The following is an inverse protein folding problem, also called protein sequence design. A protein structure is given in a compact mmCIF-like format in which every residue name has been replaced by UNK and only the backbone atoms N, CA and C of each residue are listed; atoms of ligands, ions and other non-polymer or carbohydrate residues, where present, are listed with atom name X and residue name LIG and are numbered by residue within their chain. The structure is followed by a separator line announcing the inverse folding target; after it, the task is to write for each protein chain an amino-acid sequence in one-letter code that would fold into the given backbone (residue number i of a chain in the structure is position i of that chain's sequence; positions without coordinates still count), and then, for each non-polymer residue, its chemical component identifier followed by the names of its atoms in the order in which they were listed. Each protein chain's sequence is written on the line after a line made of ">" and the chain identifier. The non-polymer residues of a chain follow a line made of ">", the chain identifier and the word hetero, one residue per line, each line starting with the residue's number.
data_IF_371907385398
#
_entry.id   IF_371907385398
#
_cell.length_a   1.000
_cell.length_b   1.000
_cell.length_c   1.000
_cell.angle_alpha   90.00
_cell.angle_beta   90.00
_cell.angle_gamma   90.00
#
_symmetry.space_group_name_H-M   'P 1'
#
loop_
_entity.id
_entity.type
_entity.pdbx_description
1 polymer ?
#
# COMPACT_ATOMS: atom_id res chain seq x y z
N UNK A 1 -6.47 21.23 -5.91
CA UNK A 1 -7.51 20.10 -5.15
C UNK A 1 -6.86 19.19 -4.37
N UNK A 2 -7.52 18.79 -3.24
CA UNK A 2 -7.02 18.12 -2.45
C UNK A 2 -6.45 16.69 -3.15
N UNK A 3 -7.07 16.06 -4.14
CA UNK A 3 -6.48 15.28 -4.85
C UNK A 3 -5.09 15.37 -5.57
N UNK A 4 -4.61 16.69 -5.89
CA UNK A 4 -3.58 16.90 -7.00
C UNK A 4 -2.32 16.97 -5.58
N UNK A 5 -2.56 17.21 -4.47
CA UNK A 5 -1.73 17.01 -3.30
C UNK A 5 -1.73 15.64 -2.99
N UNK A 6 -2.41 14.74 -3.02
CA UNK A 6 -2.61 13.00 -2.77
C UNK A 6 -1.22 12.55 -4.27
N UNK A 7 -1.49 13.31 -5.31
CA UNK A 7 -0.91 12.70 -6.31
C UNK A 7 0.22 13.13 -6.19
N UNK A 8 0.97 14.67 -5.88
CA UNK A 8 2.33 15.06 -5.55
C UNK A 8 2.82 14.24 -4.91
N UNK A 9 2.38 13.46 -3.57
CA UNK A 9 2.77 12.74 -2.35
C UNK A 9 3.41 11.44 -3.11
N UNK A 10 2.38 11.47 -3.69
CA UNK A 10 2.75 9.68 -4.51
C UNK A 10 2.98 9.36 -5.88
N UNK A 11 3.20 10.30 -6.48
CA UNK A 11 3.54 10.66 -7.50
C UNK A 11 5.34 11.11 -8.11
N UNK A 12 6.04 10.41 -8.71
CA UNK A 12 7.27 11.60 -9.03
C UNK A 12 7.13 12.51 -9.73
N UNK A 13 7.64 13.96 -9.33
CA UNK A 13 7.08 15.03 -9.65
C UNK A 13 6.92 15.54 -11.79
N UNK A 14 8.37 14.46 -12.47
CA UNK A 14 8.23 14.45 -14.19
C UNK A 14 6.93 13.48 -14.56
N UNK A 15 6.55 12.30 -13.57
CA UNK A 15 5.08 11.77 -14.00
C UNK A 15 3.83 12.16 -13.55
N UNK A 16 4.16 13.25 -12.64
CA UNK A 16 3.00 13.80 -12.23
C UNK A 16 2.63 15.03 -13.34
N UNK A 17 3.97 15.76 -13.38
CA UNK A 17 3.33 16.64 -15.26
C UNK A 17 2.94 15.77 -16.11
N UNK A 18 3.48 15.01 -16.81
CA UNK A 18 3.39 13.86 -17.52
C UNK A 18 1.59 13.61 -17.69
N UNK A 19 1.13 13.09 -16.63
CA UNK A 19 -0.19 13.06 -15.93
C UNK A 19 -0.81 13.89 -16.26
N UNK A 20 -0.44 15.12 -15.28
CA UNK A 20 -1.52 16.12 -15.68
C UNK A 20 -2.03 16.89 -16.93
N UNK A 21 -0.73 16.36 -17.59
CA UNK A 21 -0.82 16.76 -18.82
C UNK A 21 -1.68 15.92 -19.50
N UNK A 22 -1.61 14.79 -19.95
CA UNK A 22 -2.47 13.99 -20.51
C UNK A 22 -3.71 14.23 -20.28
N UNK A 23 -4.33 14.45 -19.16
CA UNK A 23 -5.77 14.62 -19.16
C UNK A 23 -6.20 16.07 -19.04
N UNK A 24 -5.56 16.91 -19.39
CA UNK A 24 -5.67 18.40 -19.49
C UNK A 24 -6.91 18.97 -20.28
N UNK A 25 -7.45 17.80 -20.99
CA UNK A 25 -8.45 17.90 -22.20
C UNK A 25 -9.52 17.77 -21.83
N UNK A 26 -9.68 16.91 -20.34
CA UNK A 26 -10.83 16.30 -20.18
C UNK A 26 -11.45 17.35 -19.35
N UNK A 27 -12.98 17.18 -18.97
CA UNK A 27 -13.48 17.87 -18.56
C UNK A 27 -13.55 17.83 -17.07
N UNK A 28 -13.52 18.66 -15.64
CA UNK A 28 -13.07 18.49 -14.35
C UNK A 28 -13.78 17.44 -13.89
N UNK A 29 -14.53 16.66 -14.12
CA UNK A 29 -15.36 15.40 -13.75
C UNK A 29 -14.23 14.35 -13.94
N UNK A 30 -14.31 14.01 -15.47
CA UNK A 30 -13.66 12.89 -15.89
C UNK A 30 -11.78 12.92 -15.30
N UNK A 31 -11.43 14.74 -15.33
CA UNK A 31 -10.07 14.71 -14.47
C UNK A 31 -10.07 13.95 -13.19
N UNK A 32 -11.27 14.56 -12.51
CA UNK A 32 -11.24 13.32 -10.98
C UNK A 32 -11.40 11.79 -11.23
N UNK A 33 -11.99 11.22 -12.09
CA UNK A 33 -12.17 9.74 -12.28
C UNK A 33 -10.39 9.23 -12.70
N UNK A 34 -9.88 10.00 -13.74
CA UNK A 34 -8.66 9.21 -13.98
C UNK A 34 -7.51 9.74 -12.71
N UNK A 35 -7.81 10.61 -11.63
CA UNK A 35 -6.99 10.80 -10.62
C UNK A 35 -7.27 9.75 -9.78
N UNK A 36 -8.25 9.43 -9.81
CA UNK A 36 -8.45 8.18 -8.70
C UNK A 36 -8.24 7.17 -9.27
N UNK A 37 -8.40 6.66 -10.51
CA UNK A 37 -8.01 5.75 -11.11
C UNK A 37 -6.76 5.68 -11.12
N UNK A 38 -5.52 6.65 -11.10
CA UNK A 38 -4.07 6.26 -10.87
C UNK A 38 -4.10 6.55 -9.55
N UNK A 39 -4.89 6.64 -8.37
CA UNK A 39 -4.76 6.71 -6.71
C UNK A 39 -4.57 4.93 -6.57
N UNK A 40 -5.61 4.62 -6.75
CA UNK A 40 -6.65 3.22 -6.87
C UNK A 40 -5.60 2.07 -7.70
N UNK A 41 -5.11 2.22 -8.93
CA UNK A 41 -4.33 1.58 -9.61
C UNK A 41 -5.34 0.13 -10.47
N UNK A 42 -5.85 0.30 -11.32
CA UNK A 42 -6.30 -0.79 -12.08
C UNK A 42 -5.91 -1.29 -13.53
N UNK A 43 -4.84 -0.39 -14.19
CA UNK A 43 -4.20 -0.95 -15.21
C UNK A 43 -2.37 -1.16 -14.97
N UNK A 44 -2.49 -2.21 -14.35
CA UNK A 44 -1.44 -2.97 -14.84
C UNK A 44 -1.58 -4.01 -15.94
N UNK A 45 -1.31 -3.35 -17.40
CA UNK A 45 -0.82 -4.69 -18.45
C UNK A 45 0.57 -3.55 -19.32
N UNK A 46 1.39 -4.13 -20.02
CA UNK A 46 2.37 -3.72 -20.45
C UNK A 46 3.59 -3.13 -19.68
N UNK A 47 4.76 -3.59 -19.42
CA UNK A 47 6.36 -3.38 -19.57
C UNK A 47 6.52 -2.46 -18.50
N UNK A 48 7.85 -2.96 -18.12
CA UNK A 48 8.68 -2.30 -17.26
C UNK A 48 9.13 -0.81 -16.86
N UNK A 49 8.39 -0.06 -16.71
CA UNK A 49 8.76 1.26 -15.63
C UNK A 49 7.46 1.86 -14.69
N UNK A 50 6.73 0.54 -14.30
CA UNK A 50 5.61 1.82 -12.77
C UNK A 50 5.87 1.54 -11.84
N UNK A 51 6.48 2.96 -11.58
CA UNK A 51 6.63 3.49 -9.86
C UNK A 51 5.27 4.33 -9.34
N UNK A 52 5.00 3.74 -8.25
CA UNK A 52 4.23 4.25 -7.10
C UNK A 52 2.95 4.21 -7.72
N UNK A 53 2.09 3.36 -6.99
CA UNK A 53 0.36 3.20 -6.35
C UNK A 53 0.20 2.29 -5.24
N UNK A 54 -0.91 2.65 -5.19
CA UNK A 54 -1.50 1.79 -3.38
C UNK A 54 -0.99 0.55 -3.75
N UNK A 55 -1.43 -0.46 -4.96
CA UNK A 55 -1.79 -1.89 -4.94
C UNK A 55 0.09 -2.30 -5.58
N UNK A 56 0.93 -0.89 -5.96
CA UNK A 56 2.61 -1.30 -5.87
C UNK A 56 2.91 -0.93 -4.66
N UNK A 57 2.83 0.01 -4.06
CA UNK A 57 3.07 -0.02 -2.60
C UNK A 57 2.78 -1.23 -1.63
N UNK A 58 2.01 -1.92 -1.73
CA UNK A 58 1.50 -3.19 -0.99
C UNK A 58 2.80 -4.34 -2.18
N UNK A 59 2.36 -4.40 -3.16
CA UNK A 59 3.29 -5.19 -4.14
C UNK A 59 4.64 -5.57 -4.37
N UNK A 60 5.29 -4.04 -3.68
CA UNK A 60 6.91 -3.46 -3.39
C UNK A 60 7.18 -4.00 -1.79
N UNK A 61 5.90 -4.27 -1.07
CA UNK A 61 6.66 -4.32 0.25
C UNK A 61 6.10 -5.43 0.78
N UNK A 62 5.53 -6.79 -0.19
CA UNK A 62 5.28 -7.97 0.23
C UNK A 62 6.90 -9.09 0.85
N UNK A 63 7.91 -8.54 0.12
CA UNK A 63 9.28 -9.14 1.20
C UNK A 63 9.36 -8.56 2.49
N UNK A 64 9.34 -7.33 2.92
CA UNK A 64 9.02 -7.06 3.97
C UNK A 64 7.86 -7.52 5.00
N UNK A 65 6.49 -7.64 4.87
CA UNK A 65 5.47 -8.29 5.41
C UNK A 65 6.15 -9.98 5.33
N UNK A 66 6.69 -10.34 4.50
CA UNK A 66 7.43 -12.20 4.38
C UNK A 66 8.34 -12.04 5.57
N UNK A 67 9.21 -11.12 5.40
CA UNK A 67 10.12 -11.33 6.59
C UNK A 67 10.29 -11.02 7.85
N UNK A 68 9.16 -10.14 7.92
CA UNK A 68 8.35 -10.29 9.56
C UNK A 68 7.79 -11.22 9.54
N UNK A 69 7.11 -11.87 8.94
CA UNK A 69 6.51 -13.40 9.08
C UNK A 69 7.90 -14.54 9.90
N UNK A 70 8.86 -14.55 8.75
CA UNK A 70 10.23 -15.09 9.12
C UNK A 70 10.60 -14.79 10.26
N UNK A 71 10.64 -13.79 10.76
CA UNK A 71 11.28 -13.17 12.14
C UNK A 71 10.63 -13.33 13.47
N UNK A 72 9.12 -13.26 12.76
CA UNK A 72 8.12 -14.24 14.25
C UNK A 72 8.17 -15.71 14.21
N UNK A 73 8.26 -16.23 13.05
CA UNK A 73 8.66 -17.78 13.46
C UNK A 73 10.91 -18.21 14.37
N UNK A 74 11.27 -16.99 14.13
CA UNK A 74 12.40 -16.98 14.52
C UNK A 74 12.66 -16.93 16.00
N UNK A 75 11.56 -15.98 16.47
CA UNK A 75 11.55 -15.27 17.40
C UNK A 75 10.53 -16.82 18.01
N UNK A 76 9.76 -17.13 17.84
CA UNK A 76 8.77 -18.71 18.01
C UNK A 76 10.21 -19.37 18.49
N UNK A 77 11.04 -20.03 17.58
CA UNK A 77 11.92 -21.29 17.68
C UNK A 77 12.88 -21.03 19.25
N UNK A 78 13.50 -19.31 19.05
CA UNK A 78 14.13 -19.26 20.33
C UNK A 78 13.56 -19.51 21.69
N UNK A 79 12.25 -18.98 21.94
CA UNK A 79 11.67 -19.12 22.87
C UNK A 79 11.44 -20.27 22.96
N UNK A 80 11.49 -21.61 22.26
CA UNK A 80 11.19 -22.75 22.53
C UNK A 80 12.26 -23.77 22.84
N UNK A 81 13.64 -23.33 22.00
CA UNK A 81 15.14 -23.43 22.42
C UNK A 81 15.25 -23.97 23.50
N UNK A 82 16.16 -25.12 23.92
CA UNK A 82 16.43 -25.92 24.97
C UNK A 82 17.45 -24.51 25.90
N UNK A 83 18.10 -23.87 25.35
CA UNK A 83 19.47 -22.67 25.40
C UNK A 83 18.12 -21.89 26.94
N UNK A 84 19.45 -21.67 27.76
CA UNK A 84 19.09 -20.73 29.07
C UNK A 84 18.74 -19.26 28.69
N UNK A 85 18.57 -18.66 29.50
CA UNK A 85 17.82 -17.28 29.29
C UNK A 85 18.60 -16.26 28.78
N UNK A 86 20.08 -16.49 28.90
CA UNK A 86 21.23 -15.65 28.97
C UNK A 86 21.52 -15.70 27.50
N UNK A 87 21.59 -17.12 26.82
CA UNK A 87 21.75 -17.07 25.49
C UNK A 87 20.84 -16.39 24.86
N UNK A 88 19.48 -17.02 25.00
CA UNK A 88 18.52 -16.35 24.46
C UNK A 88 18.42 -14.74 24.37
N UNK A 89 18.09 -13.93 25.46
CA UNK A 89 18.55 -12.29 25.65
C UNK A 89 19.71 -12.03 24.64
N UNK A 90 20.73 -12.90 24.84
CA UNK A 90 21.93 -12.05 23.84
C UNK A 90 21.97 -12.46 22.63
N UNK A 91 21.16 -13.46 21.59
CA UNK A 91 20.80 -12.89 20.64
C UNK A 91 19.68 -12.47 20.47
N UNK A 92 19.09 -12.18 21.20
CA UNK A 92 17.69 -10.99 21.36
C UNK A 92 18.38 -9.59 20.72
N UNK A 93 19.73 -9.41 21.45
CA UNK A 93 19.90 -8.13 21.74
C UNK A 93 21.15 -8.06 20.49
N UNK A 94 21.55 -9.17 19.56
CA UNK A 94 22.22 -9.26 18.40
C UNK A 94 21.05 -8.85 17.36
N UNK A 95 20.03 -9.26 16.94
CA UNK A 95 18.67 -9.70 16.32
C UNK A 95 18.14 -8.30 16.19
N UNK A 96 18.33 -6.86 17.75
CA UNK A 96 17.47 -6.19 17.72
C UNK A 96 17.47 -5.20 16.99
N UNK A 97 18.86 -5.15 15.89
CA UNK A 97 18.87 -3.62 14.92
C UNK A 97 17.78 -3.81 13.94
N UNK A 98 17.70 -5.86 13.04
CA UNK A 98 17.09 -6.23 12.34
C UNK A 98 15.76 -5.84 12.64
N UNK A 99 14.93 -6.73 13.90
CA UNK A 99 13.56 -6.17 14.50
C UNK A 99 13.07 -4.62 14.53
N UNK A 100 14.26 -3.84 14.93
CA UNK A 100 13.97 -2.17 15.04
C UNK A 100 13.25 -2.10 13.77
N UNK A 101 14.35 -2.15 12.57
CA UNK A 101 14.23 -1.82 11.28
C UNK A 101 12.98 -1.95 10.29
N UNK A 102 12.51 -3.77 10.59
CA UNK A 102 11.09 -4.25 10.10
C UNK A 102 10.03 -3.67 11.06
N UNK A 103 10.01 -3.68 12.27
CA UNK A 103 9.00 -2.77 12.77
C UNK A 103 8.74 -1.72 12.24
N UNK A 104 9.76 -0.78 12.32
CA UNK A 104 9.89 0.41 11.78
C UNK A 104 8.90 0.85 10.14
N UNK A 105 9.54 -0.17 9.48
CA UNK A 105 9.27 -0.31 7.63
C UNK A 105 7.58 -0.45 7.96
N UNK A 106 7.56 -1.64 8.85
CA UNK A 106 6.09 -1.71 8.83
C UNK A 106 5.09 -0.98 9.00
N UNK A 107 5.17 0.05 10.18
CA UNK A 107 4.63 1.07 10.52
C UNK A 107 4.57 2.35 9.69
N UNK A 108 5.77 2.19 8.91
CA UNK A 108 5.21 3.15 7.72
C UNK A 108 4.55 2.83 6.60
N UNK A 109 4.57 1.26 6.03
CA UNK A 109 3.62 0.95 5.53
C UNK A 109 2.06 0.94 5.78
N UNK A 110 1.65 1.03 7.27
CA UNK A 110 0.34 0.68 7.63
C UNK A 110 0.11 2.30 7.80
N UNK A 111 1.09 3.44 8.12
CA UNK A 111 0.59 4.92 7.80
C UNK A 111 0.70 4.95 6.61
N UNK A 112 0.75 4.37 5.58
CA UNK A 112 0.97 4.91 3.94
C UNK A 112 -0.36 4.62 3.58
N UNK A 113 -0.52 3.43 3.67
CA UNK A 113 -1.98 2.51 3.49
C UNK A 113 -3.15 3.17 4.04
N UNK A 114 -3.12 3.69 5.09
CA UNK A 114 -4.65 4.49 6.09
C UNK A 114 -4.32 5.86 5.68
N UNK A 115 -3.47 6.65 4.72
CA UNK A 115 -3.73 7.69 4.00
C UNK A 115 -3.97 7.68 3.07
N UNK A 116 -3.70 6.32 2.75
CA UNK A 116 -4.23 6.30 0.83
C UNK A 116 -6.09 5.92 1.45
N UNK A 117 -6.37 5.00 2.27
CA UNK A 117 -7.90 4.62 2.35
C UNK A 117 -8.74 6.05 2.57
N UNK A 118 -7.78 7.10 3.68
CA UNK A 118 -8.79 8.31 3.52
C UNK A 118 -8.90 9.27 2.95
N UNK A 119 -7.99 9.36 2.68
CA UNK A 119 -7.80 10.35 1.02
C UNK A 119 -9.31 9.35 0.09
N UNK A 120 -9.62 8.26 -0.32
CA UNK A 120 -10.31 7.99 -0.99
C UNK A 120 -11.27 8.28 -0.78
N UNK A 121 -11.81 8.28 1.09
CA UNK A 121 -13.32 7.80 1.65
C UNK A 121 -13.55 9.37 1.66
N UNK A 122 -12.30 10.47 1.65
CA UNK A 122 -12.70 11.95 0.95
C UNK A 122 -13.08 12.14 0.14
N UNK A 123 -12.62 11.45 -1.10
CA UNK A 123 -13.21 11.71 -2.58
C UNK A 123 -14.10 10.79 -2.93
N UNK A 124 -15.16 10.15 -2.21
CA UNK A 124 -16.31 9.69 -2.41
C UNK A 124 -17.36 10.09 -1.51
N UNK A 125 -16.76 10.93 -0.98
CA UNK A 125 -17.69 11.62 0.15
C UNK A 125 -18.17 13.11 -0.70
N UNK A 126 -17.25 13.88 -1.23
CA UNK A 126 -17.04 14.94 -1.88
C UNK A 126 -17.68 14.59 -3.18
N UNK A 127 -17.68 13.85 -4.27
CA UNK A 127 -17.87 14.00 -5.34
C UNK A 127 -19.31 12.35 -5.62
N UNK A 128 -20.11 12.24 -6.00
CA UNK A 128 -20.79 11.45 -6.42
C UNK A 128 -20.15 10.54 -7.38
N UNK A 129 -19.45 9.41 -7.09
CA UNK A 129 -18.90 8.45 -7.94
C UNK A 129 -19.63 7.51 -8.93
N UNK A 130 -19.75 7.81 -9.98
CA UNK A 130 -20.54 6.26 -10.93
C UNK A 130 -20.23 5.02 -10.45
N UNK A 131 -20.85 4.64 -11.19
CA UNK A 131 -20.87 2.37 -10.52
C UNK A 131 -19.36 2.47 -12.10
N UNK A 132 -19.91 2.89 -13.34
CA UNK A 132 -18.82 2.77 -14.31
C UNK A 132 -18.58 4.08 -14.69
N UNK A 133 -17.28 4.26 -15.66
CA UNK A 133 -16.74 4.90 -15.99
C UNK A 133 -16.16 4.85 -17.79
N UNK A 134 -16.82 5.47 -18.80
CA UNK A 134 -15.85 4.81 -20.17
C UNK A 134 -15.03 6.12 -20.29
N UNK A 135 -13.63 4.76 -20.60
CA UNK A 135 -12.86 5.48 -20.91
C UNK A 135 -12.14 5.55 -22.25
N UNK A 136 -12.07 6.33 -23.21
CA UNK A 136 -11.25 6.07 -24.37
C UNK A 136 -10.29 6.03 -24.86
N UNK A 137 -9.89 4.97 -25.30
CA UNK A 137 -8.55 4.43 -25.38
C UNK A 137 -7.66 4.98 -26.00
N UNK A 138 -8.79 5.72 -27.31
CA UNK A 138 -7.70 6.01 -28.86
C UNK A 138 -8.44 7.18 -29.26
N UNK A 139 -7.58 8.53 -29.60
CA UNK A 139 -8.80 9.33 -30.23
C UNK A 139 -9.20 9.03 -32.09
N UNK A 140 -8.41 8.56 -31.98
CA UNK A 140 -9.56 7.87 -33.64
C UNK A 140 -10.79 6.87 -33.95
N UNK A 141 -10.78 6.26 -33.34
CA UNK A 141 -11.96 5.22 -33.36
C UNK A 141 -13.72 5.37 -32.60
N UNK A 142 -14.58 5.53 -33.16
CA UNK A 142 -16.02 5.61 -32.35
C UNK A 142 -16.49 4.08 -31.55
N UNK A 143 -15.36 3.48 -31.64
CA UNK A 143 -15.71 2.22 -30.86
C UNK A 143 -14.70 1.55 -30.27
N UNK A 144 -13.46 2.19 -29.75
CA UNK A 144 -12.64 2.34 -28.81
C UNK A 144 -12.55 2.74 -27.61
N UNK A 145 -13.20 1.96 -26.68
CA UNK A 145 -13.45 2.70 -25.30
C UNK A 145 -13.47 0.98 -23.90
N UNK A 146 -13.02 1.40 -22.69
CA UNK A 146 -13.28 0.43 -21.79
C UNK A 146 -14.27 0.95 -20.79
N UNK A 147 -15.60 -0.01 -20.16
CA UNK A 147 -16.29 0.84 -19.02
C UNK A 147 -15.35 0.17 -18.11
N UNK A 148 -14.79 0.85 -17.14
CA UNK A 148 -14.20 0.80 -15.71
C UNK A 148 -14.73 0.71 -14.65
N UNK A 149 -15.18 -0.39 -13.90
CA UNK A 149 -16.01 -0.42 -12.37
C UNK A 149 -15.14 0.19 -11.51
N UNK A 150 -15.63 1.39 -11.18
CA UNK A 150 -15.19 2.52 -10.18
C UNK A 150 -15.11 2.06 -8.54
N UNK A 151 -16.28 2.23 -8.72
CA UNK A 151 -16.76 1.55 -7.57
C UNK A 151 -16.03 0.15 -7.19
N UNK A 152 -16.17 -0.54 -7.96
CA UNK A 152 -16.13 -1.90 -7.42
C UNK A 152 -14.22 -2.08 -6.97
N UNK A 153 -13.79 -1.27 -7.84
CA UNK A 153 -12.08 -1.03 -7.89
C UNK A 153 -11.81 -0.61 -6.25
N UNK A 154 -12.66 0.91 -6.07
CA UNK A 154 -12.20 1.64 -4.97
C UNK A 154 -12.44 0.92 -3.65
N UNK A 155 -13.68 -0.58 -3.86
CA UNK A 155 -14.07 -1.56 -2.85
C UNK A 155 -12.66 -2.27 -2.52
N UNK A 156 -12.42 -3.05 -4.02
CA UNK A 156 -11.73 -3.90 -3.77
C UNK A 156 -10.18 -3.28 -3.41
N UNK A 157 -9.71 -2.10 -3.54
CA UNK A 157 -8.52 -1.34 -3.22
C UNK A 157 -8.57 -1.28 -1.50
N UNK A 158 -9.89 -1.22 -1.05
CA UNK A 158 -9.94 -0.59 0.76
C UNK A 158 -10.00 -2.09 1.22
N UNK A 159 -10.42 -3.24 0.75
CA UNK A 159 -10.13 -4.20 1.45
C UNK A 159 -8.95 -5.18 1.41
N UNK A 160 -8.09 -4.50 0.34
CA UNK A 160 -6.41 -5.22 0.09
C UNK A 160 -6.02 -4.28 1.51
N UNK A 161 -6.32 -2.81 1.25
CA UNK A 161 -5.36 -2.11 2.40
C UNK A 161 -5.74 -2.62 3.57
N UNK A 162 -7.06 -2.68 4.09
CA UNK A 162 -7.24 -3.22 5.36
C UNK A 162 -6.75 -4.62 5.80
N UNK A 163 -6.64 -5.70 5.08
CA UNK A 163 -5.97 -6.91 5.03
C UNK A 163 -4.23 -7.01 5.16
N UNK A 164 -3.88 -6.07 4.28
CA UNK A 164 -2.24 -6.07 4.41
C UNK A 164 -2.14 -5.04 6.09
N UNK A 165 -3.03 -4.19 6.14
CA UNK A 165 -2.62 -3.55 7.39
C UNK A 165 -2.75 -4.27 8.93
N UNK A 166 -3.60 -4.77 8.55
CA UNK A 166 -4.13 -5.77 9.80
C UNK A 166 -2.45 -6.90 9.85
N UNK A 167 -2.70 -7.48 8.74
CA UNK A 167 -1.25 -8.36 8.72
C UNK A 167 -0.37 -7.37 9.49
N UNK A 168 -0.08 -6.31 8.62
CA UNK A 168 1.39 -5.50 9.48
C UNK A 168 1.56 -5.52 11.12
N UNK A 169 0.29 -4.84 11.19
CA UNK A 169 -0.01 -4.97 12.48
C UNK A 169 0.09 -6.53 14.12
N UNK A 170 -1.00 -7.80 13.34
CA UNK A 170 -0.16 -8.89 13.83
C UNK A 170 1.24 -9.02 13.87
N UNK A 171 2.16 -9.04 12.91
CA UNK A 171 3.67 -9.30 12.62
C UNK A 171 4.23 -8.61 13.82
N UNK A 172 3.70 -7.12 13.91
CA UNK A 172 4.31 -6.15 15.00
C UNK A 172 4.14 -6.80 16.58
N UNK A 173 2.67 -6.91 16.65
CA UNK A 173 2.55 -7.72 18.12
C UNK A 173 3.01 -8.20 18.69
N UNK A 174 2.76 -9.70 17.27
CA UNK A 174 3.35 -10.91 17.65
C UNK A 174 5.19 -10.53 18.19
N UNK A 175 6.14 -10.07 17.41
CA UNK A 175 7.48 -9.86 17.40
C UNK A 175 7.51 -8.86 19.14
N UNK A 176 6.70 -7.59 19.20
CA UNK A 176 6.69 -7.15 20.63
C UNK A 176 6.18 -8.62 21.78
N UNK A 177 5.68 -8.64 21.53
CA UNK A 177 4.96 -9.94 23.07
C UNK A 177 6.71 -11.61 22.75
N UNK A 178 6.55 -11.30 21.69
CA UNK A 178 7.98 -12.79 21.64
C UNK A 178 9.16 -12.32 22.35
N UNK A 179 9.29 -10.57 22.16
CA UNK A 179 10.80 -9.80 22.61
C UNK A 179 10.76 -10.00 24.23
N UNK A 180 9.15 -9.60 24.34
CA UNK A 180 8.84 -9.15 26.00
C UNK A 180 9.05 -10.90 26.41
N UNK A 181 8.50 -11.73 25.94
CA UNK A 181 8.58 -13.13 26.24
C UNK A 181 9.89 -13.71 26.65
N UNK A 182 11.05 -13.30 25.91
CA UNK A 182 12.62 -13.83 25.55
C UNK A 182 13.26 -13.04 26.95
N UNK A 183 12.72 -12.02 26.93
CA UNK A 183 13.57 -11.11 28.11
C UNK A 183 13.24 -11.02 29.57
N UNK A 184 12.05 -11.16 29.77
CA UNK A 184 11.57 -11.69 30.99
C UNK A 184 11.14 -12.64 31.45
N UNK A 185 11.02 -13.54 30.42
CA UNK A 185 10.79 -14.72 30.65
C UNK A 185 11.90 -16.23 31.11
#
# INVERSE_FOLDING_TARGET
>A
MRIDYHLERIMKHNRLINFKNSIRSFSIYERILECLLEITNVFSNNNNNKKTSTQNIIGRRQNLIRNGHHFCHLLLAIIHSKNDRHWKQQILIELFPFFKEICTNLGQLIWALNSNKEHIRYVCKVFALPEYYFRCTSSTSLYGGEFIPIKAIIIQMNRNCLMTIHECETIRMNIHHMVKEIYFN
#
